data_IF_705480911857
#
_entry.id   IF_705480911857
#
_cell.length_a   1.000
_cell.length_b   1.000
_cell.length_c   1.000
_cell.angle_alpha   90.00
_cell.angle_beta   90.00
_cell.angle_gamma   90.00
#
_symmetry.space_group_name_H-M   'P 1'
#
loop_
_entity.id
_entity.type
_entity.pdbx_description
1 polymer ?
#
# COMPACT_ATOMS: atom_id res chain seq x y z
N UNK A 1 -14.88 -22.23 -3.25
CA UNK A 1 -14.42 -21.14 -4.54
C UNK A 1 -13.02 -20.56 -3.84
N UNK A 2 -12.68 -19.62 -4.46
CA UNK A 2 -11.04 -19.29 -3.57
C UNK A 2 -11.51 -18.10 -3.31
N UNK A 3 -10.87 -17.44 -2.01
CA UNK A 3 -10.97 -16.27 -1.40
C UNK A 3 -10.17 -15.18 -2.05
N UNK A 4 -10.87 -14.08 -2.09
CA UNK A 4 -10.00 -12.72 -3.52
C UNK A 4 -9.69 -12.00 -2.78
N UNK A 5 -8.20 -11.33 -2.88
CA UNK A 5 -7.57 -10.57 -1.77
C UNK A 5 -6.89 -9.41 -2.85
N UNK A 6 -7.85 -8.40 -3.27
CA UNK A 6 -6.74 -7.30 -3.38
C UNK A 6 -5.95 -6.45 -3.33
N UNK A 7 -4.76 -6.59 -3.59
CA UNK A 7 -3.32 -5.55 -2.93
C UNK A 7 -3.22 -4.42 -3.81
N UNK A 8 -4.20 -3.51 -2.95
CA UNK A 8 -4.55 -1.98 -3.65
C UNK A 8 -3.00 -1.47 -2.92
N UNK A 9 -2.16 -1.00 -3.68
CA UNK A 9 -0.91 0.06 -3.10
C UNK A 9 -0.15 0.71 -4.81
N UNK A 10 0.82 1.47 -3.77
CA UNK A 10 1.50 2.28 -5.14
C UNK A 10 2.80 1.42 -5.91
N UNK A 11 3.65 1.83 -6.07
CA UNK A 11 5.29 1.21 -6.76
C UNK A 11 6.09 0.06 -5.74
N UNK A 12 5.49 0.26 -4.37
CA UNK A 12 5.66 -0.94 -3.35
C UNK A 12 5.14 -2.58 -4.10
N UNK A 13 3.97 -1.99 -3.89
CA UNK A 13 2.71 -3.28 -4.49
C UNK A 13 2.52 -4.07 -5.90
N UNK A 14 3.24 -3.04 -6.43
CA UNK A 14 3.90 -2.89 -8.01
C UNK A 14 4.60 -3.91 -8.17
N UNK A 15 5.77 -3.31 -6.95
CA UNK A 15 7.18 -4.51 -6.98
C UNK A 15 8.39 -3.50 -7.73
N UNK A 16 8.14 -2.52 -7.60
CA UNK A 16 9.12 -1.09 -8.59
C UNK A 16 10.31 -1.39 -8.05
N UNK A 17 11.73 -2.25 -8.92
CA UNK A 17 12.99 -2.34 -8.69
C UNK A 17 13.83 -1.23 -9.00
N UNK A 18 14.02 -0.32 -8.17
CA UNK A 18 15.54 0.59 -8.43
C UNK A 18 16.32 0.34 -8.78
N UNK A 19 17.04 -0.94 -8.64
CA UNK A 19 18.67 -1.65 -9.51
C UNK A 19 18.19 -1.57 -11.15
N UNK A 20 16.89 -1.61 -11.74
CA UNK A 20 17.19 -1.62 -12.78
C UNK A 20 15.85 -0.67 -13.76
N UNK A 21 15.64 0.07 -12.46
CA UNK A 21 14.38 0.78 -13.29
C UNK A 21 13.01 -0.15 -13.75
N UNK A 22 12.66 -1.31 -13.15
CA UNK A 22 12.08 -2.46 -13.54
C UNK A 22 11.22 -2.83 -12.35
N UNK A 23 10.73 -3.77 -12.67
CA UNK A 23 9.75 -4.28 -11.75
C UNK A 23 10.45 -5.89 -11.20
N UNK A 24 10.33 -6.37 -9.96
CA UNK A 24 10.53 -7.69 -9.28
C UNK A 24 9.67 -8.46 -9.89
N UNK A 25 10.26 -9.69 -10.37
CA UNK A 25 9.67 -11.01 -11.31
C UNK A 25 8.70 -11.08 -9.83
N UNK A 26 7.88 -12.85 -10.51
CA UNK A 26 6.94 -12.95 -9.37
C UNK A 26 7.46 -13.94 -8.17
N UNK A 27 8.17 -14.24 -8.49
CA UNK A 27 9.21 -15.09 -7.34
C UNK A 27 10.34 -14.09 -6.16
N UNK A 28 10.08 -12.90 -6.27
CA UNK A 28 10.21 -11.55 -5.58
C UNK A 28 9.32 -11.14 -5.05
N UNK A 29 8.33 -10.43 -5.89
CA UNK A 29 7.33 -9.50 -5.29
C UNK A 29 6.64 -10.19 -4.30
N UNK A 30 6.26 -9.11 -3.35
CA UNK A 30 5.51 -9.43 -1.91
C UNK A 30 4.21 -10.11 -2.53
N UNK A 31 3.29 -9.45 -3.48
CA UNK A 31 2.35 -9.86 -3.81
C UNK A 31 1.92 -11.67 -3.94
N UNK A 32 3.01 -11.92 -5.35
CA UNK A 32 2.89 -13.52 -5.69
C UNK A 32 4.04 -13.81 -4.61
N UNK A 33 4.83 -13.81 -3.99
CA UNK A 33 5.44 -14.32 -2.29
C UNK A 33 3.64 -14.57 -1.66
N UNK A 34 2.92 -13.47 -1.28
CA UNK A 34 1.72 -13.69 -0.55
C UNK A 34 0.86 -14.87 -1.05
N UNK A 35 0.46 -14.74 -2.69
CA UNK A 35 0.02 -15.93 -3.41
C UNK A 35 0.29 -17.25 -2.74
N UNK A 36 1.66 -17.34 -3.21
CA UNK A 36 2.82 -18.82 -2.66
C UNK A 36 2.46 -19.02 -1.22
N UNK A 37 2.36 -18.21 -0.60
CA UNK A 37 2.22 -18.71 1.13
C UNK A 37 0.71 -18.68 1.64
N UNK A 38 -0.04 -18.68 1.15
CA UNK A 38 -1.57 -18.89 1.29
C UNK A 38 -2.09 -19.67 0.31
N UNK A 39 -1.37 -20.40 -0.88
CA UNK A 39 -1.51 -21.80 -1.37
C UNK A 39 -2.96 -21.38 -2.79
N UNK A 40 -3.10 -22.55 -2.90
CA UNK A 40 -4.61 -22.27 -4.30
C UNK A 40 -5.84 -21.97 -3.54
N UNK A 41 -5.85 -22.16 -2.65
CA UNK A 41 -7.45 -21.90 -1.31
C UNK A 41 -7.99 -20.34 -1.68
N UNK A 42 -6.46 -18.81 -2.08
CA UNK A 42 -6.45 -18.61 -2.30
C UNK A 42 -6.10 -17.31 -3.52
N UNK A 43 -6.61 -16.26 -4.15
CA UNK A 43 -6.68 -15.55 -5.10
C UNK A 43 -6.32 -14.16 -4.83
N UNK A 44 -4.41 -13.76 -5.20
CA UNK A 44 -4.29 -12.31 -4.51
C UNK A 44 -4.21 -11.68 -6.49
N UNK A 45 -4.99 -10.63 -6.32
CA UNK A 45 -5.15 -9.36 -6.88
C UNK A 45 -4.03 -8.27 -6.55
N UNK A 46 -3.43 -8.26 -7.92
CA UNK A 46 -2.19 -7.34 -7.90
C UNK A 46 -2.50 -5.71 -7.94
N UNK A 47 -2.96 -4.98 -7.53
CA UNK A 47 -3.66 -3.48 -7.85
C UNK A 47 -2.86 -2.55 -7.38
N UNK A 48 -1.23 -3.07 -7.47
CA UNK A 48 -0.11 -1.78 -7.46
C UNK A 48 0.63 -0.47 -8.80
N UNK A 49 0.42 0.38 -8.43
CA UNK A 49 0.29 1.43 -9.27
C UNK A 49 1.74 2.40 -8.90
N UNK A 50 2.70 2.29 -9.45
CA UNK A 50 3.25 3.78 -9.50
C UNK A 50 3.22 4.95 -9.25
N UNK A 51 3.30 5.44 -8.43
CA UNK A 51 3.11 7.12 -7.79
C UNK A 51 1.50 7.27 -7.41
N UNK A 52 0.72 6.17 -7.23
CA UNK A 52 -0.30 6.06 -6.46
C UNK A 52 -0.79 6.66 -5.25
N UNK A 53 -1.41 7.73 -5.24
CA UNK A 53 -1.77 8.34 -3.44
C UNK A 53 -3.14 7.38 -3.20
N UNK A 54 -3.06 8.09 -1.41
CA UNK A 54 -4.38 7.24 -1.27
C UNK A 54 -6.08 8.70 -1.79
N UNK A 55 -5.48 9.66 -2.04
CA UNK A 55 -6.75 10.42 -2.31
C UNK A 55 -6.22 11.47 -3.50
N UNK A 56 -5.09 11.82 -3.56
CA UNK A 56 -4.92 13.30 -4.16
C UNK A 56 -4.81 13.31 -5.57
N UNK A 57 -5.29 13.76 -6.09
CA UNK A 57 -4.65 14.03 -7.89
C UNK A 57 -3.42 14.63 -8.07
N UNK A 58 -2.38 14.02 -8.37
CA UNK A 58 -1.36 14.82 -8.81
C UNK A 58 -1.10 15.39 -9.92
N UNK A 59 -1.22 16.88 -10.16
CA UNK A 59 -0.82 17.72 -11.18
C UNK A 59 0.01 17.05 -12.05
N UNK A 60 1.19 16.42 -12.24
CA UNK A 60 2.09 15.94 -13.36
C UNK A 60 1.51 14.37 -13.73
N UNK A 61 0.66 14.05 -13.10
CA UNK A 61 0.09 12.59 -13.55
C UNK A 61 -1.07 12.43 -13.39
N UNK A 62 -1.54 11.24 -14.15
CA UNK A 62 -2.82 11.82 -14.77
C UNK A 62 -3.33 10.25 -13.68
N UNK A 63 -4.43 10.13 -13.21
CA UNK A 63 -5.01 8.49 -12.63
C UNK A 63 -4.30 7.96 -11.69
N UNK A 64 -3.35 8.76 -10.72
CA UNK A 64 -2.78 8.61 -9.51
C UNK A 64 -3.49 8.66 -8.04
N UNK A 65 -4.88 8.71 -8.37
CA UNK A 65 -5.50 8.92 -7.04
C UNK A 65 -6.62 7.76 -6.78
N UNK A 66 -5.82 7.07 -5.54
CA UNK A 66 -6.07 5.59 -5.39
C UNK A 66 -8.49 6.06 -4.97
N UNK A 67 -8.48 6.96 -4.14
CA UNK A 67 -10.21 7.14 -4.56
C UNK A 67 -11.04 7.31 -5.54
N UNK A 68 -10.47 7.72 -6.67
CA UNK A 68 -11.05 7.61 -7.53
C UNK A 68 -10.94 6.49 -8.34
N UNK A 69 -10.05 5.46 -7.71
CA UNK A 69 -10.47 4.29 -8.82
C UNK A 69 -10.77 3.12 -8.16
N UNK A 70 -10.73 3.08 -6.54
CA UNK A 70 -11.26 2.25 -6.10
C UNK A 70 -12.50 1.79 -6.60
N UNK A 71 -13.24 2.15 -6.79
CA UNK A 71 -14.65 1.96 -7.12
C UNK A 71 -14.53 0.85 -8.20
N UNK A 72 -14.16 1.09 -9.67
CA UNK A 72 -14.33 0.31 -10.47
C UNK A 72 -12.97 -0.90 -10.19
N UNK A 73 -12.13 -0.88 -9.51
CA UNK A 73 -11.01 -1.56 -8.68
C UNK A 73 -11.57 -2.71 -8.39
N UNK A 74 -12.54 -2.72 -7.01
CA UNK A 74 -13.27 -3.13 -6.44
C UNK A 74 -14.47 -4.39 -7.15
N UNK A 75 -15.42 -3.28 -8.51
CA UNK A 75 -16.31 -3.94 -8.85
C UNK A 75 -15.76 -4.69 -10.00
N UNK A 76 -15.01 -4.56 -10.15
CA UNK A 76 -13.98 -5.17 -11.32
C UNK A 76 -13.67 -6.59 -10.64
N UNK A 77 -12.96 -6.67 -9.56
CA UNK A 77 -12.36 -7.67 -8.68
C UNK A 77 -13.78 -8.66 -7.77
N UNK A 78 -14.67 -8.14 -7.86
CA UNK A 78 -16.00 -8.74 -7.01
C UNK A 78 -15.80 -10.65 -7.59
N UNK A 79 -16.27 -11.74 -6.13
CA UNK A 79 -16.39 -11.16 -4.85
C UNK A 79 -15.46 -11.19 -4.53
N UNK A 80 -15.24 -9.74 -3.36
CA UNK A 80 -13.78 -9.30 -3.10
C UNK A 80 -13.78 -10.07 -0.83
N UNK A 81 -13.23 -10.86 -0.80
CA UNK A 81 -12.90 -11.16 0.69
C UNK A 81 -11.67 -10.38 1.57
N UNK A 82 -11.57 -9.65 1.15
CA UNK A 82 -10.63 -9.16 2.09
C UNK A 82 -9.62 -8.19 0.67
N UNK A 83 -9.59 -6.58 0.98
CA UNK A 83 -8.98 -5.53 0.61
C UNK A 83 -7.82 -5.08 1.60
N UNK A 84 -6.56 -5.19 1.20
CA UNK A 84 -5.78 -4.74 1.53
C UNK A 84 -5.04 -3.36 0.80
N UNK A 85 -4.74 -2.26 1.67
CA UNK A 85 -4.62 -1.11 1.56
C UNK A 85 -2.91 -0.78 1.67
N UNK A 86 -2.29 -0.54 0.87
CA UNK A 86 -0.87 0.08 0.89
C UNK A 86 -0.33 1.06 0.47
N UNK A 87 -0.99 2.88 0.94
CA UNK A 87 -0.52 3.38 0.30
C UNK A 87 0.18 4.79 1.54
N UNK A 88 -0.05 6.06 0.94
CA UNK A 88 1.18 6.99 1.64
C UNK A 88 2.46 7.84 1.23
N UNK A 89 3.50 6.46 0.43
CA UNK A 89 4.69 7.06 0.48
C UNK A 89 4.66 8.35 -0.47
N UNK A 90 3.57 8.22 -1.62
CA UNK A 90 3.63 9.21 -2.55
C UNK A 90 2.71 10.54 -2.33
N UNK A 91 1.74 9.93 -1.23
CA UNK A 91 0.96 11.44 -0.63
C UNK A 91 2.29 12.73 0.30
N UNK A 92 3.48 11.61 0.44
CA UNK A 92 4.74 12.59 1.30
C UNK A 92 5.45 13.64 0.11
N UNK A 93 5.02 13.53 -0.96
CA UNK A 93 5.71 14.71 -1.99
C UNK A 93 4.89 16.17 -1.61
N UNK A 94 6.53 16.87 -1.44
CA UNK A 94 6.19 18.21 -1.18
C UNK A 94 5.42 18.75 -1.98
N UNK A 95 4.82 18.73 -2.98
CA UNK A 95 4.22 19.53 -4.58
C UNK A 95 2.44 19.34 -3.85
N UNK A 96 2.21 18.47 -2.78
CA UNK A 96 1.02 18.26 -2.46
C UNK A 96 0.75 19.09 -1.13
N UNK A 97 2.01 19.38 -0.49
CA UNK A 97 1.67 20.31 1.15
C UNK A 97 0.73 19.41 2.69
N UNK A 98 0.94 17.98 2.27
CA UNK A 98 0.22 17.37 3.07
C UNK A 98 1.08 16.81 4.36
N UNK A 99 0.37 17.57 5.34
CA UNK A 99 1.24 16.88 6.47
C UNK A 99 0.79 15.14 6.86
N UNK A 100 1.27 14.54 7.98
CA UNK A 100 1.11 13.35 8.02
C UNK A 100 -0.38 12.97 8.83
N UNK A 101 -1.06 13.82 9.26
CA UNK A 101 -2.41 13.86 9.96
C UNK A 101 -3.80 14.23 8.29
N UNK A 102 -2.85 14.80 7.62
CA UNK A 102 -3.70 15.37 5.97
C UNK A 102 -3.63 13.94 5.55
N UNK A 103 -2.40 13.10 5.59
CA UNK A 103 -2.46 12.00 4.57
C UNK A 103 -3.18 10.72 5.22
N UNK A 104 -3.52 10.58 6.55
CA UNK A 104 -4.19 10.27 7.53
C UNK A 104 -5.62 10.37 7.03
N UNK A 105 -5.69 11.47 6.91
CA UNK A 105 -7.42 11.92 6.51
C UNK A 105 -8.04 11.63 4.98
N UNK A 106 -7.12 11.45 4.04
CA UNK A 106 -7.06 11.07 3.00
C UNK A 106 -7.15 9.50 3.15
N UNK A 107 -6.35 9.07 3.35
CA UNK A 107 -6.55 7.37 3.88
C UNK A 107 -8.18 7.21 4.74
N UNK A 108 -8.27 7.80 5.50
CA UNK A 108 -9.69 7.35 5.95
C UNK A 108 -10.64 7.63 4.54
N UNK A 109 -10.94 8.67 4.12
CA UNK A 109 -11.68 9.05 2.87
C UNK A 109 -11.76 7.66 1.98
N UNK A 110 -10.69 7.02 1.34
CA UNK A 110 -10.41 6.28 0.96
C UNK A 110 -11.03 5.00 1.23
N UNK A 111 -10.38 4.32 2.48
CA UNK A 111 -11.06 3.58 3.36
C UNK A 111 -12.98 3.31 3.48
N UNK A 112 -13.61 4.96 3.62
CA UNK A 112 -14.86 5.09 3.72
C UNK A 112 -15.04 4.71 2.87
N UNK A 113 -14.98 5.01 1.65
CA UNK A 113 -15.40 4.87 -0.17
C UNK A 113 -15.39 3.50 -0.21
N UNK A 114 -14.32 2.77 0.18
CA UNK A 114 -14.03 1.08 0.10
C UNK A 114 -15.52 0.67 0.73
N UNK A 115 -15.52 0.95 1.77
CA UNK A 115 -16.34 0.20 2.87
C UNK A 115 -18.02 0.64 1.63
N UNK A 116 -18.33 1.71 1.25
CA UNK A 116 -19.21 2.23 0.99
C UNK A 116 -19.95 1.55 0.12
N UNK A 117 -19.21 0.56 -0.83
CA UNK A 117 -19.25 -0.19 -1.84
C UNK A 117 -19.38 -1.62 -1.69
N UNK A 118 -21.16 -1.77 -1.30
CA UNK A 118 -21.29 -3.03 -0.65
C UNK A 118 -21.81 -4.11 -1.34
N UNK A 119 -21.55 -3.58 -2.92
CA UNK A 119 -22.00 -4.67 -4.00
C UNK A 119 -20.48 -5.52 -4.29
N UNK A 120 -19.23 -5.43 -4.01
CA UNK A 120 -18.37 -6.25 -4.22
C UNK A 120 -17.75 -7.28 -3.01
N UNK A 121 -18.81 -6.91 -2.11
CA UNK A 121 -17.75 -7.94 -0.84
C UNK A 121 -18.95 -9.33 -1.02
N UNK A 122 -18.01 -10.21 -0.62
CA UNK A 122 -18.99 -11.54 -0.53
C UNK A 122 -19.53 -11.87 -0.08
N UNK A 123 -20.13 -11.76 1.13
CA UNK A 123 -20.83 -11.68 2.30
C UNK A 123 -21.15 -10.15 2.87
N UNK A 124 -21.55 -8.80 1.83
CA UNK A 124 -21.96 -7.93 2.52
C UNK A 124 -20.98 -6.85 3.27
N UNK A 125 -20.02 -7.35 3.64
CA UNK A 125 -19.15 -7.44 4.95
C UNK A 125 -17.71 -6.91 4.58
N UNK A 126 -17.59 -5.66 4.55
CA UNK A 126 -16.23 -5.27 3.99
C UNK A 126 -15.36 -5.44 5.20
N UNK A 127 -14.02 -6.35 4.81
CA UNK A 127 -13.12 -6.73 5.48
C UNK A 127 -11.72 -6.05 4.77
N UNK A 128 -10.92 -5.12 5.59
CA UNK A 128 -9.92 -3.99 4.36
C UNK A 128 -8.84 -3.98 6.33
N UNK A 129 -7.48 -4.35 5.42
CA UNK A 129 -6.74 -4.52 6.12
C UNK A 129 -5.74 -2.77 5.64
N UNK A 130 -5.46 -2.22 6.77
CA UNK A 130 -4.48 -0.91 6.34
C UNK A 130 -2.97 -1.41 6.75
N UNK A 131 -2.30 -1.16 5.84
CA UNK A 131 -1.32 -1.48 5.78
C UNK A 131 0.22 -0.17 5.59
N UNK A 132 0.63 0.36 6.70
CA UNK A 132 1.73 1.53 6.75
C UNK A 132 2.54 1.08 6.08
N UNK A 133 3.23 1.90 5.06
CA UNK A 133 4.44 1.78 4.21
C UNK A 133 5.78 1.41 5.00
N UNK A 134 6.68 0.79 4.43
CA UNK A 134 7.74 1.64 5.27
C UNK A 134 8.24 2.79 5.52
N UNK A 135 8.97 3.23 6.14
CA UNK A 135 9.37 5.24 6.51
C UNK A 135 10.40 5.03 5.29
N UNK A 136 10.35 5.88 4.33
CA UNK A 136 11.42 6.15 3.38
C UNK A 136 12.79 6.89 4.42
N UNK A 137 13.47 6.53 4.25
CA UNK A 137 14.66 6.68 4.62
C UNK A 137 15.62 7.93 3.87
N UNK A 138 15.81 8.98 4.76
CA UNK A 138 16.80 11.05 4.77
C UNK A 138 17.42 10.16 3.79
N UNK A 139 18.31 9.59 3.22
CA UNK A 139 18.92 9.09 1.94
C UNK A 139 18.62 9.27 0.84
N UNK A 140 17.39 9.56 0.50
CA UNK A 140 16.33 9.81 -0.36
C UNK A 140 16.53 11.37 -0.94
N UNK A 141 17.05 12.24 0.05
CA UNK A 141 17.38 13.69 -0.47
C UNK A 141 18.71 13.75 -1.13
N UNK A 142 19.61 12.97 -1.25
CA UNK A 142 20.78 12.68 -2.60
C UNK A 142 20.64 11.86 -3.38
N UNK A 143 19.71 11.35 -3.79
CA UNK A 143 19.48 10.14 -4.89
C UNK A 143 18.11 11.00 -5.86
N UNK A 144 18.50 10.22 -6.52
CA UNK A 144 17.57 10.55 -8.07
C UNK A 144 16.10 10.45 -8.47
N UNK A 145 15.15 10.26 -6.72
CA UNK A 145 14.04 10.79 -6.95
C UNK A 145 13.57 11.98 -5.98
N UNK A 146 14.66 12.31 -5.27
CA UNK A 146 14.72 14.12 -4.92
C UNK A 146 13.62 14.75 -5.52
N UNK A 147 14.36 14.65 -6.63
CA UNK A 147 13.31 15.60 -7.92
C UNK A 147 11.88 15.60 -7.90
N UNK A 148 11.67 14.49 -7.77
CA UNK A 148 10.21 14.17 -7.70
C UNK A 148 9.23 14.03 -6.93
N UNK A 149 10.21 13.98 -5.45
CA UNK A 149 9.70 13.60 -4.52
C UNK A 149 9.61 15.31 -3.56
N UNK A 150 10.78 15.62 -3.61
CA UNK A 150 10.69 16.94 -3.02
C UNK A 150 11.55 17.02 -1.50
N UNK A 151 10.84 17.90 -0.76
CA UNK A 151 11.59 17.93 1.07
C UNK A 151 10.79 17.76 1.72
N UNK A 152 11.18 17.18 3.03
CA UNK A 152 10.29 16.15 4.13
C UNK A 152 9.70 14.87 4.10
N UNK A 153 9.42 14.38 2.85
CA UNK A 153 9.27 12.87 2.81
C UNK A 153 9.22 11.85 3.61
N UNK A 154 10.43 11.80 4.20
CA UNK A 154 11.05 11.46 5.39
C UNK A 154 10.25 11.07 6.70
N UNK A 155 10.36 12.44 6.97
CA UNK A 155 9.81 12.96 8.33
C UNK A 155 8.32 12.79 8.37
N UNK A 156 7.46 13.52 6.92
CA UNK A 156 5.88 12.66 6.74
C UNK A 156 5.71 11.23 7.11
N UNK A 157 6.48 10.23 6.39
CA UNK A 157 6.47 9.10 6.27
C UNK A 157 6.47 8.44 7.84
N UNK A 158 7.40 8.78 9.12
CA UNK A 158 7.58 8.15 10.06
C UNK A 158 6.15 8.42 10.99
N UNK A 159 5.37 9.66 10.39
CA UNK A 159 4.64 10.00 10.81
C UNK A 159 3.02 9.07 10.24
N UNK A 160 3.29 8.17 10.02
CA UNK A 160 2.08 7.76 9.23
C UNK A 160 1.08 6.79 9.74
N UNK A 161 2.30 6.08 10.69
CA UNK A 161 1.70 4.65 11.31
C UNK A 161 0.64 5.07 12.55
N UNK A 162 1.40 6.20 12.88
CA UNK A 162 0.06 6.69 14.43
C UNK A 162 -1.39 7.27 13.53
N UNK A 163 -1.42 7.60 12.75
CA UNK A 163 -2.43 8.28 11.74
C UNK A 163 -3.52 7.37 11.34
N UNK A 164 -2.81 6.50 10.83
CA UNK A 164 -2.95 4.68 10.17
C UNK A 164 -3.86 4.05 11.16
N UNK A 165 -3.22 3.78 12.06
CA UNK A 165 -3.49 2.90 13.35
C UNK A 165 -4.77 3.70 13.56
N UNK A 166 -5.27 4.99 14.09
CA UNK A 166 -6.39 5.94 14.25
C UNK A 166 -7.16 5.49 13.19
N UNK A 167 -7.05 5.94 11.46
CA UNK A 167 -7.77 5.64 11.10
C UNK A 167 -8.74 4.10 11.37
N UNK A 168 -7.43 3.20 11.40
CA UNK A 168 -8.32 1.87 11.64
C UNK A 168 -9.24 1.37 12.61
N UNK A 169 -9.00 2.05 13.90
CA UNK A 169 -9.72 1.80 15.16
C UNK A 169 -11.17 2.76 14.39
N UNK A 170 -10.96 3.76 14.12
CA UNK A 170 -12.44 4.59 14.03
C UNK A 170 -13.28 3.82 13.10
N UNK A 171 -12.27 3.04 11.79
CA UNK A 171 -13.02 2.36 10.61
C UNK A 171 -13.56 0.67 10.92
N UNK A 172 -13.18 0.63 12.42
CA UNK A 172 -13.34 -0.87 11.94
C UNK A 172 -12.49 -1.95 11.70
N UNK A 173 -10.97 -0.87 11.03
CA UNK A 173 -11.16 -2.20 10.24
C UNK A 173 -9.46 -2.58 10.90
N UNK A 174 -8.51 -3.51 10.27
CA UNK A 174 -7.49 -4.47 10.82
C UNK A 174 -6.20 -3.26 10.08
N UNK A 175 -4.95 -3.81 11.22
CA UNK A 175 -3.98 -2.98 10.66
C UNK A 175 -2.78 -3.79 10.89
N UNK A 176 -1.80 -3.30 9.92
CA UNK A 176 -0.49 -3.66 10.29
C UNK A 176 0.29 -2.24 9.92
N UNK A 177 1.66 -2.46 10.76
CA UNK A 177 2.67 -1.60 10.32
C UNK A 177 3.91 -1.71 9.76
N UNK A 178 4.13 -1.96 8.33
CA UNK A 178 5.37 -2.32 7.69
C UNK A 178 6.67 -2.58 8.23
N UNK A 179 6.80 -0.93 8.93
CA UNK A 179 7.78 -1.55 9.99
C UNK A 179 8.20 -1.68 11.17
N UNK A 180 7.36 -2.92 11.54
CA UNK A 180 7.09 -4.13 12.50
C UNK A 180 7.86 -5.21 11.84
N UNK A 181 7.36 -5.39 10.89
CA UNK A 181 7.56 -6.64 9.93
C UNK A 181 8.66 -6.67 8.98
N UNK A 182 9.24 -5.60 8.49
CA UNK A 182 10.17 -5.34 7.46
C UNK A 182 11.32 -4.94 8.25
N UNK A 183 11.72 -5.56 8.76
CA UNK A 183 13.30 -5.48 9.65
C UNK A 183 14.71 -4.82 8.47
N UNK A 184 14.97 -5.24 7.25
CA UNK A 184 15.96 -4.31 6.59
C UNK A 184 15.38 -3.07 6.38
N UNK A 185 16.68 -1.95 5.75
CA UNK A 185 16.20 -1.16 5.37
C UNK A 185 15.74 -0.83 4.05
N UNK A 186 14.66 0.62 3.17
CA UNK A 186 14.25 0.50 2.13
C UNK A 186 16.07 0.48 1.34
N UNK A 187 16.40 0.17 0.06
CA UNK A 187 17.05 0.15 -1.02
C UNK A 187 18.06 1.21 -0.98
N UNK A 188 19.46 1.08 -0.99
CA UNK A 188 20.26 2.18 -0.86
C UNK A 188 20.43 3.15 -2.62
N UNK A 189 19.60 2.88 -3.26
CA UNK A 189 19.31 3.78 -4.35
C UNK A 189 18.96 5.18 -4.61
N UNK A 190 17.19 4.78 -3.93
CA UNK A 190 16.33 5.39 -3.61
C UNK A 190 15.81 5.72 -2.32
N UNK A 191 16.07 5.15 -1.40
CA UNK A 191 15.45 5.31 -0.28
C UNK A 191 14.28 4.56 -0.14
N UNK A 192 13.90 4.39 -0.29
CA UNK A 192 11.85 4.36 -0.45
C UNK A 192 11.13 3.25 -0.94
N UNK A 193 11.87 2.35 -1.65
CA UNK A 193 10.99 1.16 -2.34
C UNK A 193 11.81 -0.01 -1.62
N UNK A 194 11.39 -1.25 -1.44
CA UNK A 194 11.58 -2.43 -0.76
C UNK A 194 12.69 -3.13 -1.57
N UNK A 195 13.71 -3.46 -0.94
CA UNK A 195 14.81 -4.63 -1.43
C UNK A 195 13.58 -6.33 -1.40
N UNK A 196 14.55 -7.10 -2.48
CA UNK A 196 14.04 -8.36 -2.64
C UNK A 196 13.77 -9.12 -1.07
N UNK A 197 14.79 -8.71 -0.33
CA UNK A 197 14.37 -9.18 1.39
C UNK A 197 13.41 -8.41 2.08
N UNK A 198 12.92 -7.13 1.87
CA UNK A 198 11.87 -6.22 2.30
C UNK A 198 10.73 -6.61 1.82
N UNK A 199 10.48 -7.23 0.55
CA UNK A 199 9.58 -7.93 -0.23
C UNK A 199 9.18 -8.92 0.31
N UNK A 200 9.81 -9.88 1.17
CA UNK A 200 10.04 -11.66 1.31
C UNK A 200 9.21 -11.34 3.26
N UNK A 201 9.82 -9.79 3.91
CA UNK A 201 9.55 -10.04 5.21
C UNK A 201 8.11 -9.58 4.92
N UNK A 202 7.50 -8.27 4.29
CA UNK A 202 6.52 -8.08 4.12
C UNK A 202 5.17 -9.04 3.68
N UNK A 203 5.54 -9.85 2.48
CA UNK A 203 4.79 -11.14 2.44
C UNK A 203 4.33 -11.59 3.39
N UNK A 204 5.70 -12.19 4.71
CA UNK A 204 5.54 -13.26 5.15
C UNK A 204 4.71 -12.23 6.69
N UNK A 205 5.25 -11.02 7.08
CA UNK A 205 3.51 -10.45 7.76
C UNK A 205 2.56 -10.18 7.17
N UNK A 206 2.06 -9.72 6.40
CA UNK A 206 0.66 -9.76 5.49
C UNK A 206 0.14 -11.45 5.59
N UNK A 207 0.82 -11.97 5.18
CA UNK A 207 0.53 -13.84 5.33
C UNK A 207 0.24 -13.94 6.90
N UNK A 208 0.49 -14.13 7.77
CA UNK A 208 0.09 -14.27 9.21
C UNK A 208 -1.29 -13.39 9.68
N UNK A 209 -1.09 -12.03 9.15
CA UNK A 209 -1.93 -10.79 9.58
C UNK A 209 -3.60 -11.62 8.62
N UNK A 210 -3.35 -11.79 7.50
CA UNK A 210 -4.46 -12.44 6.78
C UNK A 210 -5.35 -13.68 6.98
N UNK A 211 -4.17 -14.65 7.37
CA UNK A 211 -4.81 -16.13 8.45
C UNK A 211 -5.36 -15.52 9.58
N UNK A 212 -5.19 -14.58 10.49
CA UNK A 212 -5.73 -14.04 11.52
C UNK A 212 -7.26 -13.47 11.29
N UNK A 213 -7.63 -12.86 9.94
CA UNK A 213 -8.79 -12.23 9.49
C UNK A 213 -9.75 -13.22 8.95
N UNK A 214 -8.74 -14.11 7.73
CA UNK A 214 -10.10 -14.92 7.15
C UNK A 214 -9.68 -16.47 6.38
#
# INVERSE_FOLDING_TARGET
MKKHIVCFGDSNTHGYCAANDGRFDETERWTCLLQKNLGEDYLILEEGLSGRTTCFNDPLFEGLSGLDYIYPCLMSHEPVDLLVIMLGTNDTKERFGASAACIGLGLKRLVQKAISITDCWRDKRPKILIVTPQNIGKGYEDSAVRGTMGAGCAEKSMGLAKEYEAVAKLTGCYYLDANEVVTVPPNDIDHMHLTKEGHSQLASGITRKILEII
#
